data_IF_422056766435
#
_entry.id   IF_422056766435
#
_cell.length_a   1.000
_cell.length_b   1.000
_cell.length_c   1.000
_cell.angle_alpha   90.00
_cell.angle_beta   90.00
_cell.angle_gamma   90.00
#
_symmetry.space_group_name_H-M   'P 1'
#
loop_
_entity.id
_entity.type
_entity.pdbx_description
1 polymer ?
#
# COMPACT_ATOMS: atom_id res chain seq x y z
N UNK A 1 10.44 11.19 -16.01
CA UNK A 1 9.13 10.16 -16.25
C UNK A 1 10.61 8.88 -15.64
N UNK A 2 9.64 8.33 -14.51
CA UNK A 2 10.47 7.55 -13.78
C UNK A 2 10.12 5.96 -14.25
N UNK A 3 11.68 5.52 -14.80
CA UNK A 3 11.36 4.31 -15.06
C UNK A 3 10.85 3.67 -14.64
N UNK A 4 9.80 2.11 -14.83
CA UNK A 4 9.00 1.46 -13.85
C UNK A 4 10.26 0.46 -12.89
N UNK A 5 11.02 0.03 -13.61
CA UNK A 5 12.80 -1.02 -12.84
C UNK A 5 12.99 -0.32 -11.61
N UNK A 6 12.86 1.26 -11.77
CA UNK A 6 13.62 2.19 -10.59
C UNK A 6 12.28 2.29 -9.42
N UNK A 7 11.21 1.82 -10.14
CA UNK A 7 10.12 2.10 -8.52
C UNK A 7 9.66 0.78 -7.98
N UNK A 8 10.12 0.00 -8.68
CA UNK A 8 9.37 -1.82 -7.85
C UNK A 8 10.77 -1.70 -7.22
N UNK A 9 12.00 -2.11 -6.90
CA UNK A 9 12.76 -2.14 -5.72
C UNK A 9 12.66 -1.13 -4.35
N UNK A 10 12.10 -0.17 -4.64
CA UNK A 10 11.79 0.68 -3.64
C UNK A 10 10.28 0.38 -3.03
N UNK A 11 9.70 -0.15 -3.36
CA UNK A 11 8.17 -0.45 -2.99
C UNK A 11 8.54 -2.04 -2.52
N UNK A 12 9.00 -2.82 -2.04
CA UNK A 12 9.87 -3.98 -2.07
C UNK A 12 10.27 -4.04 -0.89
N UNK A 13 11.07 -3.00 -0.34
CA UNK A 13 12.21 -3.47 -0.01
C UNK A 13 12.18 -1.71 1.17
N UNK A 14 12.51 -1.92 2.50
CA UNK A 14 11.85 -0.38 3.53
C UNK A 14 13.67 -0.06 3.27
N UNK A 15 13.70 1.25 3.06
CA UNK A 15 15.22 2.45 2.92
C UNK A 15 16.27 1.78 3.95
N UNK A 16 17.26 0.85 3.84
CA UNK A 16 18.31 0.89 4.79
C UNK A 16 18.77 2.13 5.72
N UNK A 17 19.03 1.81 6.75
CA UNK A 17 19.25 3.24 7.70
C UNK A 17 21.29 3.39 7.13
N UNK A 18 21.49 4.56 7.17
CA UNK A 18 23.22 4.56 7.28
C UNK A 18 23.73 4.34 8.38
N UNK A 19 24.64 3.29 8.62
CA UNK A 19 25.40 2.70 9.03
C UNK A 19 26.36 3.89 10.15
N UNK A 20 26.86 3.73 10.76
CA UNK A 20 27.50 4.69 11.88
C UNK A 20 28.65 4.38 11.19
N UNK A 21 29.39 5.99 11.20
CA UNK A 21 30.90 5.55 10.50
C UNK A 21 32.06 5.17 11.39
N UNK A 22 31.87 4.94 12.21
CA UNK A 22 32.50 4.16 13.51
C UNK A 22 32.10 2.52 13.11
N UNK A 23 31.36 2.24 12.75
CA UNK A 23 30.88 0.68 12.21
C UNK A 23 31.66 -0.02 10.83
N UNK A 24 32.41 -1.15 10.98
CA UNK A 24 33.07 -1.64 9.55
C UNK A 24 32.27 -1.67 8.75
N UNK A 25 30.96 -2.04 8.40
CA UNK A 25 30.00 -1.38 7.08
C UNK A 25 30.22 -0.52 7.02
N UNK A 26 29.84 0.88 7.58
CA UNK A 26 30.39 2.01 6.73
C UNK A 26 31.56 1.95 5.73
N UNK A 27 32.30 1.25 6.05
CA UNK A 27 33.44 1.32 5.09
C UNK A 27 33.06 0.75 3.89
N UNK A 28 32.29 -0.28 3.54
CA UNK A 28 31.80 -0.92 2.77
C UNK A 28 30.34 -0.22 2.00
N UNK A 29 30.00 1.00 2.74
CA UNK A 29 28.96 1.52 2.51
C UNK A 29 28.67 2.24 0.73
N UNK A 30 28.08 1.78 0.23
CA UNK A 30 28.09 3.06 -1.26
C UNK A 30 26.82 3.82 -0.42
N UNK A 31 27.41 5.26 -0.03
CA UNK A 31 26.74 6.48 -0.01
C UNK A 31 26.03 6.99 -1.26
N UNK A 32 26.54 6.59 -2.61
CA UNK A 32 25.99 7.27 -3.76
C UNK A 32 24.54 6.60 -4.18
N UNK A 33 25.01 5.28 -3.87
CA UNK A 33 23.96 3.99 -4.41
C UNK A 33 22.57 4.39 -3.43
N UNK A 34 23.14 4.89 -2.39
CA UNK A 34 21.63 5.05 -1.44
C UNK A 34 21.49 6.28 -1.14
N UNK A 35 21.90 7.15 -1.87
CA UNK A 35 21.53 8.80 -2.36
C UNK A 35 20.52 8.27 -3.41
N UNK A 36 21.18 7.84 -4.34
CA UNK A 36 19.87 7.46 -5.65
C UNK A 36 19.02 6.49 -5.01
N UNK A 37 19.02 5.56 -3.96
CA UNK A 37 17.75 4.90 -3.12
C UNK A 37 16.85 5.85 -2.19
N UNK A 38 17.15 6.72 -2.22
CA UNK A 38 16.47 7.68 -0.92
C UNK A 38 15.79 8.74 -2.27
N UNK A 39 16.46 9.25 -3.36
CA UNK A 39 15.74 10.02 -4.60
C UNK A 39 14.69 9.11 -5.72
N UNK A 40 15.03 7.78 -5.27
CA UNK A 40 13.95 6.72 -6.09
C UNK A 40 12.95 7.19 -5.21
N UNK A 41 12.61 6.25 -3.81
CA UNK A 41 11.89 6.75 -2.78
C UNK A 41 11.19 7.93 -3.02
N UNK A 42 11.75 9.59 -2.87
CA UNK A 42 10.68 10.64 -3.40
C UNK A 42 10.54 10.22 -4.43
N UNK A 43 10.77 10.14 -5.78
CA UNK A 43 9.74 9.96 -7.17
C UNK A 43 8.71 8.95 -7.14
N UNK A 44 9.20 8.16 -6.44
CA UNK A 44 8.09 6.99 -5.93
C UNK A 44 6.84 7.19 -4.88
N UNK A 45 6.88 7.99 -4.10
CA UNK A 45 6.16 8.59 -2.95
C UNK A 45 5.49 9.61 -3.79
N UNK A 46 6.12 10.32 -4.49
CA UNK A 46 4.85 11.82 -5.82
C UNK A 46 4.24 10.89 -6.55
N UNK A 47 4.77 9.34 -7.19
CA UNK A 47 3.45 8.87 -8.05
C UNK A 47 2.32 8.17 -7.25
N UNK A 48 3.04 7.58 -6.24
CA UNK A 48 2.05 6.72 -5.00
C UNK A 48 0.73 7.73 -4.69
N UNK A 49 1.34 8.83 -4.05
CA UNK A 49 0.02 10.23 -3.20
C UNK A 49 -0.40 10.66 -4.89
N UNK A 50 -0.03 10.96 -5.85
CA UNK A 50 -0.45 11.58 -7.12
C UNK A 50 -1.95 10.45 -7.79
N UNK A 51 -2.09 9.16 -7.34
CA UNK A 51 -2.26 7.90 -7.65
C UNK A 51 -3.51 8.16 -6.23
N UNK A 52 -3.77 8.83 -5.34
CA UNK A 52 -4.40 8.63 -4.39
C UNK A 52 -5.37 9.92 -4.31
N UNK A 53 -6.76 9.55 -3.74
CA UNK A 53 -7.79 10.35 -3.44
C UNK A 53 -7.12 11.60 -2.27
N UNK A 54 -7.81 13.06 -2.08
CA UNK A 54 -7.01 14.21 -1.12
C UNK A 54 -7.27 13.30 0.29
N UNK A 55 -8.16 12.59 0.60
CA UNK A 55 -8.35 11.97 1.92
C UNK A 55 -7.17 11.45 2.29
N UNK A 56 -7.08 10.51 1.54
CA UNK A 56 -5.49 9.02 1.94
C UNK A 56 -4.23 10.04 1.22
N UNK A 57 -4.13 10.73 0.74
CA UNK A 57 -2.98 11.48 0.66
C UNK A 57 -2.16 12.10 1.57
N UNK A 58 -3.21 12.64 2.56
CA UNK A 58 -3.27 13.23 4.07
C UNK A 58 -2.50 12.31 4.84
N UNK A 59 -2.91 11.43 4.86
CA UNK A 59 -3.21 10.34 5.66
C UNK A 59 -1.51 9.85 5.33
N UNK A 60 -0.85 10.03 4.22
CA UNK A 60 0.24 9.16 3.98
C UNK A 60 1.54 10.02 3.52
N UNK A 61 1.06 11.25 3.76
CA UNK A 61 2.10 12.50 3.41
C UNK A 61 3.65 12.51 3.82
N UNK A 62 3.67 11.83 5.34
CA UNK A 62 4.86 11.57 6.03
C UNK A 62 4.80 10.26 5.80
N UNK A 63 4.36 9.18 4.63
CA UNK A 63 5.23 7.29 5.12
C UNK A 63 5.69 7.59 3.92
N UNK A 64 7.02 6.74 4.12
CA UNK A 64 7.95 5.97 2.63
C UNK A 64 7.02 5.12 2.21
N UNK A 65 7.26 5.03 0.81
CA UNK A 65 6.87 4.15 -0.54
C UNK A 65 6.38 2.79 0.25
N UNK A 66 7.29 2.24 0.86
CA UNK A 66 7.23 0.80 1.54
C UNK A 66 6.35 0.89 2.39
N UNK A 67 6.16 1.98 3.18
CA UNK A 67 4.80 1.84 4.38
C UNK A 67 3.85 2.24 3.61
N UNK A 68 4.07 2.85 3.02
CA UNK A 68 2.38 3.13 2.55
C UNK A 68 1.77 2.31 1.47
N UNK A 69 2.70 1.63 0.72
CA UNK A 69 2.14 -0.12 -0.06
C UNK A 69 1.43 -0.65 1.12
N UNK A 70 2.57 -1.00 2.22
CA UNK A 70 2.08 -2.25 3.53
C UNK A 70 0.21 -1.65 4.29
N UNK A 71 0.99 -0.27 4.12
CA UNK A 71 -1.05 0.29 5.05
C UNK A 71 -2.08 -0.06 3.97
N UNK A 72 -1.52 0.71 3.04
CA UNK A 72 -2.68 0.28 1.73
C UNK A 72 -2.93 -1.10 1.15
N UNK A 73 -2.28 -1.84 1.30
CA UNK A 73 -2.65 -3.13 1.33
C UNK A 73 -3.38 -4.17 2.38
N UNK A 74 -3.06 -3.77 3.56
CA UNK A 74 -3.84 -4.10 5.08
C UNK A 74 -5.10 -3.15 4.81
N UNK A 75 -5.62 -2.24 4.46
CA UNK A 75 -6.55 -1.62 4.65
C UNK A 75 -7.20 -2.10 3.74
N UNK A 76 -7.23 -2.04 2.19
CA UNK A 76 -8.13 -2.94 1.66
C UNK A 76 -8.30 -4.30 1.32
N UNK A 77 -7.63 -4.91 1.73
CA UNK A 77 -7.78 -6.12 2.47
C UNK A 77 -8.85 -6.09 3.38
N UNK A 78 -8.78 -5.61 4.69
CA UNK A 78 -9.92 -5.19 5.67
C UNK A 78 -11.13 -4.62 5.69
N UNK A 79 -11.09 -3.86 4.26
CA UNK A 79 -12.14 -3.78 3.51
C UNK A 79 -13.28 -4.62 2.71
N UNK A 80 -11.99 -5.00 1.91
CA UNK A 80 -12.26 -6.29 0.90
C UNK A 80 -13.51 -7.67 2.24
N UNK A 81 -13.04 -8.06 3.43
CA UNK A 81 -13.51 -8.80 4.30
C UNK A 81 -14.51 -7.78 4.87
N UNK A 82 -14.63 -6.96 5.24
CA UNK A 82 -15.65 -6.39 5.73
C UNK A 82 -17.35 -6.33 4.62
N UNK A 83 -16.56 -6.28 3.69
CA UNK A 83 -17.55 -6.21 2.18
C UNK A 83 -18.34 -7.48 2.24
N UNK A 84 -17.82 -8.41 2.56
CA UNK A 84 -17.67 -10.14 1.97
C UNK A 84 -18.82 -10.26 3.16
N UNK A 85 -18.51 -9.68 4.60
CA UNK A 85 -19.46 -10.19 5.40
C UNK A 85 -20.63 -9.42 5.41
N UNK A 86 -20.46 -8.10 5.00
CA UNK A 86 -22.05 -7.21 4.87
C UNK A 86 -22.66 -8.03 3.82
N UNK A 87 -22.35 -8.79 2.22
CA UNK A 87 -22.93 -8.88 1.16
C UNK A 87 -23.58 -10.80 2.14
N UNK A 88 -22.52 -11.46 2.81
CA UNK A 88 -23.26 -12.51 3.42
C UNK A 88 -24.25 -12.36 4.52
N UNK A 89 -24.23 -11.14 5.24
CA UNK A 89 -25.08 -11.03 6.13
C UNK A 89 -26.41 -10.53 5.55
N UNK A 90 -26.52 -9.29 4.13
CA UNK A 90 -28.02 -9.10 3.80
C UNK A 90 -28.29 -10.65 2.78
N UNK A 91 -27.55 -11.16 1.84
CA UNK A 91 -27.91 -12.67 1.61
C UNK A 91 -28.72 -13.03 2.40
N UNK A 92 -28.25 -13.13 3.96
CA UNK A 92 -28.63 -14.12 4.82
C UNK A 92 -29.95 -13.85 5.31
N UNK A 93 -30.25 -12.57 5.16
CA UNK A 93 -31.50 -11.65 5.51
C UNK A 93 -32.55 -12.31 5.14
N UNK A 94 -33.54 -12.70 6.14
CA UNK A 94 -35.03 -13.18 6.14
C UNK A 94 -35.60 -12.31 5.46
N UNK A 95 -35.63 -11.34 4.57
CA UNK A 95 -36.20 -10.13 3.67
C UNK A 95 -36.23 -10.77 2.54
N UNK A 96 -34.48 -11.03 2.35
CA UNK A 96 -33.94 -11.21 0.99
C UNK A 96 -34.38 -13.05 0.47
N UNK A 97 -34.21 -14.25 1.40
CA UNK A 97 -34.84 -14.88 1.32
C UNK A 97 -35.99 -15.71 0.69
N UNK A 98 -36.89 -14.06 1.53
CA UNK A 98 -38.40 -14.40 1.30
C UNK A 98 -38.32 -13.94 -0.37
N UNK A 99 -37.63 -12.72 -0.51
CA UNK A 99 -37.77 -12.11 -2.54
C UNK A 99 -37.19 -13.23 -2.87
N UNK A 100 -35.52 -14.06 -2.53
CA UNK A 100 -35.38 -14.80 -3.43
C UNK A 100 -36.34 -16.33 -3.87
N UNK A 101 -37.21 -16.85 -2.96
CA UNK A 101 -38.33 -18.09 -3.07
C UNK A 101 -39.27 -17.13 -3.71
N UNK A 102 -39.66 -15.83 -3.81
CA UNK A 102 -41.12 -15.56 -4.62
C UNK A 102 -40.72 -15.66 -6.08
N UNK A 103 -39.19 -15.16 -6.20
CA UNK A 103 -39.05 -15.08 -7.84
C UNK A 103 -38.88 -16.65 -8.23
N UNK A 104 -38.80 -17.46 -7.57
CA UNK A 104 -38.30 -18.56 -7.25
C UNK A 104 -39.64 -19.84 -8.01
N UNK A 105 -40.57 -19.31 -7.20
CA UNK A 105 -42.04 -19.64 -7.76
C UNK A 105 -42.69 -19.22 -8.74
N UNK A 106 -42.51 -18.03 -9.30
CA UNK A 106 -42.84 -17.64 -10.92
C UNK A 106 -42.36 -17.79 -11.96
#
# INVERSE_FOLDING_TARGET
>A
MVRHDKVEYVLDKPIDVIPNKESPEFATFDVEAHQKQIDNASDAQCVMLSSMSLELQRQHEHLLPYEMLKHLESLYASQAQTMEYEILAISSSPSFMMEARFLSMC
#
